data_IF_003321264534
#
_entry.id   IF_003321264534
#
_cell.length_a   1.000
_cell.length_b   1.000
_cell.length_c   1.000
_cell.angle_alpha   90.00
_cell.angle_beta   90.00
_cell.angle_gamma   90.00
#
_symmetry.space_group_name_H-M   'P 1'
#
loop_
_entity.id
_entity.type
_entity.pdbx_description
1 polymer ?
#
# COMPACT_ATOMS: atom_id res chain seq x y z
N UNK A 1 -3.33 -77.84 -3.11
CA UNK A 1 -3.17 -78.77 -2.09
C UNK A 1 -3.93 -79.86 -2.96
N UNK A 2 -2.87 -80.91 -2.05
CA UNK A 2 -3.30 -82.95 -2.14
C UNK A 2 -4.43 -82.65 -1.15
N UNK A 3 -5.70 -83.22 -1.23
CA UNK A 3 -6.69 -83.66 -0.76
C UNK A 3 -6.93 -85.11 -0.55
N UNK A 4 -6.91 -85.69 0.38
CA UNK A 4 -7.54 -87.35 0.43
C UNK A 4 -8.78 -87.63 0.86
N UNK A 5 -9.63 -88.08 -0.01
CA UNK A 5 -10.80 -88.92 0.05
C UNK A 5 -11.08 -89.99 0.47
N UNK A 6 -11.66 -90.61 1.35
CA UNK A 6 -12.01 -92.11 1.90
C UNK A 6 -13.26 -92.58 1.30
N UNK A 7 -13.47 -93.28 -0.16
CA UNK A 7 -14.56 -93.21 -0.43
C UNK A 7 -14.54 -95.05 -0.42
N UNK A 8 -15.82 -95.52 1.37
CA UNK A 8 -16.29 -96.52 1.17
C UNK A 8 -17.79 -96.78 0.31
N UNK A 9 -17.48 -98.40 -0.39
CA UNK A 9 -18.86 -98.30 -0.63
C UNK A 9 -19.21 -99.88 0.02
N UNK A 10 -20.66 -100.11 0.22
CA UNK A 10 -21.10 -101.25 0.92
C UNK A 10 -21.52 -102.06 -0.32
N UNK A 11 -21.51 -102.98 -0.58
CA UNK A 11 -22.60 -104.02 -1.07
C UNK A 11 -22.92 -105.20 -0.13
N UNK A 12 -24.11 -105.82 -0.42
CA UNK A 12 -24.67 -106.59 0.80
C UNK A 12 -23.64 -107.84 1.28
N UNK A 13 -22.43 -108.25 0.87
CA UNK A 13 -22.18 -109.25 0.52
C UNK A 13 -19.95 -108.82 0.76
N UNK A 14 -19.62 -107.70 0.68
CA UNK A 14 -18.60 -107.07 0.41
C UNK A 14 -17.99 -105.96 0.72
N UNK A 15 -17.37 -105.52 1.62
CA UNK A 15 -16.85 -103.99 2.04
C UNK A 15 -15.30 -103.49 1.26
N UNK A 16 -15.19 -102.26 0.33
CA UNK A 16 -14.23 -102.12 -0.24
C UNK A 16 -13.98 -100.41 0.21
N UNK A 17 -12.68 -100.09 0.32
CA UNK A 17 -12.46 -98.79 0.56
C UNK A 17 -11.28 -98.49 -0.08
N UNK A 18 -11.53 -97.51 -1.14
CA UNK A 18 -10.37 -96.98 -1.27
C UNK A 18 -10.04 -95.41 -1.33
N UNK A 19 -8.80 -95.21 -1.71
CA UNK A 19 -8.48 -93.83 -0.85
C UNK A 19 -8.14 -93.08 -2.42
N UNK A 20 -9.05 -92.03 -2.80
CA UNK A 20 -9.10 -91.13 -4.09
C UNK A 20 -8.01 -89.61 -3.94
N UNK A 21 -7.23 -90.00 -4.10
CA UNK A 21 -6.31 -88.44 -4.15
C UNK A 21 -6.73 -87.00 -5.39
N UNK A 22 -7.65 -86.80 -4.96
CA UNK A 22 -7.54 -85.39 -5.31
C UNK A 22 -6.60 -83.85 -5.47
N UNK A 23 -5.18 -84.20 -6.26
CA UNK A 23 -4.74 -82.74 -6.63
C UNK A 23 -5.23 -81.84 -7.06
N UNK A 24 -5.71 -80.35 -6.58
CA UNK A 24 -6.05 -79.48 -6.69
C UNK A 24 -4.41 -78.47 -8.01
N UNK A 25 -4.05 -78.55 -8.41
CA UNK A 25 -3.11 -78.02 -9.07
C UNK A 25 -3.58 -76.60 -9.25
N UNK A 26 -3.12 -75.43 -8.58
CA UNK A 26 -3.68 -74.07 -9.21
C UNK A 26 -2.90 -73.95 -10.50
N UNK A 27 -3.77 -72.96 -11.42
CA UNK A 27 -3.84 -72.85 -13.10
C UNK A 27 -2.33 -71.87 -12.93
N UNK A 28 -1.17 -73.02 -13.18
CA UNK A 28 -0.04 -72.16 -13.70
C UNK A 28 -0.22 -71.39 -14.88
N UNK A 29 -0.09 -70.16 -14.93
CA UNK A 29 -0.29 -69.15 -15.78
C UNK A 29 0.78 -68.07 -15.82
N UNK A 30 1.55 -67.92 -16.57
CA UNK A 30 2.44 -66.71 -16.69
C UNK A 30 1.31 -65.32 -16.54
N UNK A 31 1.66 -64.51 -15.97
CA UNK A 31 1.19 -63.61 -15.42
C UNK A 31 1.85 -62.27 -16.62
N UNK A 32 0.43 -61.54 -17.44
CA UNK A 32 1.15 -60.68 -17.98
C UNK A 32 0.68 -59.54 -17.68
N UNK A 33 1.21 -58.43 -16.89
CA UNK A 33 0.93 -56.97 -15.91
C UNK A 33 0.97 -55.98 -17.69
N UNK A 34 -0.28 -55.37 -17.08
CA UNK A 34 -0.09 -54.24 -18.18
C UNK A 34 0.76 -52.93 -18.15
N UNK A 35 1.21 -53.03 -19.06
CA UNK A 35 2.05 -51.35 -19.12
C UNK A 35 1.45 -50.17 -18.53
N UNK A 36 0.22 -49.92 -18.50
CA UNK A 36 -0.77 -49.20 -17.64
C UNK A 36 -1.56 -49.00 -16.04
N UNK A 37 -0.75 -48.17 -15.36
CA UNK A 37 -1.08 -47.99 -13.74
C UNK A 37 -2.79 -48.29 -13.86
N UNK A 38 -3.06 -49.08 -12.81
CA UNK A 38 -3.95 -49.34 -12.03
C UNK A 38 -3.77 -48.20 -10.53
N UNK A 39 -5.26 -47.72 -10.39
CA UNK A 39 -4.42 -47.03 -9.07
C UNK A 39 -5.83 -46.96 -8.41
N UNK A 40 -5.77 -47.09 -6.89
CA UNK A 40 -6.76 -46.39 -5.98
C UNK A 40 -6.30 -45.05 -4.64
N UNK A 41 -6.96 -44.86 -3.79
CA UNK A 41 -6.74 -43.70 -3.01
C UNK A 41 -5.48 -43.98 -2.70
N UNK A 42 -4.57 -44.62 -2.23
CA UNK A 42 -3.59 -44.84 -1.31
C UNK A 42 -2.49 -45.71 -2.53
N UNK A 43 -2.86 -46.44 -3.47
CA UNK A 43 -1.59 -47.39 -4.03
C UNK A 43 -2.00 -46.98 -5.10
N UNK A 44 -0.69 -47.40 -6.22
CA UNK A 44 -0.78 -47.56 -7.59
C UNK A 44 0.13 -49.35 -7.83
N UNK A 45 -0.62 -50.30 -9.37
CA UNK A 45 0.03 -51.14 -9.22
C UNK A 45 -0.18 -51.59 -10.79
N UNK A 46 0.65 -52.35 -11.61
CA UNK A 46 0.60 -53.04 -12.47
C UNK A 46 -0.85 -54.11 -12.76
N UNK A 47 -1.55 -54.31 -12.94
CA UNK A 47 -2.29 -55.38 -13.05
C UNK A 47 -2.67 -56.95 -13.90
N UNK A 48 -2.53 -57.78 -13.36
CA UNK A 48 -2.48 -58.85 -14.55
C UNK A 48 -4.37 -59.03 -14.79
N UNK A 49 -4.32 -59.78 -16.04
CA UNK A 49 -5.84 -60.14 -16.38
C UNK A 49 -6.64 -61.09 -15.19
N UNK A 50 -5.63 -62.14 -14.57
CA UNK A 50 -5.68 -62.91 -13.44
C UNK A 50 -6.09 -62.05 -12.33
N UNK A 51 -6.45 -60.73 -12.06
CA UNK A 51 -6.49 -59.86 -11.01
C UNK A 51 -4.72 -59.71 -9.69
N UNK A 52 -3.67 -60.54 -10.15
CA UNK A 52 -2.95 -60.32 -9.30
C UNK A 52 -2.05 -58.72 -10.12
N UNK A 53 -0.90 -58.85 -8.99
CA UNK A 53 -0.67 -57.12 -8.69
C UNK A 53 0.82 -56.82 -9.02
N UNK A 54 1.42 -56.59 -9.77
CA UNK A 54 3.27 -55.90 -9.72
C UNK A 54 3.15 -55.01 -9.43
N UNK A 55 4.20 -54.25 -8.93
CA UNK A 55 4.86 -53.06 -8.56
C UNK A 55 4.03 -52.11 -7.30
N UNK A 56 3.11 -52.50 -6.63
CA UNK A 56 2.37 -52.35 -5.79
C UNK A 56 2.84 -51.47 -4.61
N UNK A 57 2.68 -49.94 -4.72
CA UNK A 57 3.49 -49.02 -3.78
C UNK A 57 2.60 -47.84 -3.80
N UNK A 58 2.64 -47.39 -2.58
CA UNK A 58 1.96 -46.24 -2.44
C UNK A 58 2.34 -44.71 -3.18
N UNK A 59 1.38 -44.07 -3.19
CA UNK A 59 1.69 -43.14 -4.08
C UNK A 59 2.51 -41.89 -4.01
N UNK A 60 2.92 -41.43 -5.09
CA UNK A 60 3.75 -40.41 -4.55
C UNK A 60 3.80 -38.99 -5.08
N UNK A 61 3.16 -38.12 -4.37
CA UNK A 61 2.19 -37.28 -4.20
C UNK A 61 3.11 -35.75 -4.51
N UNK A 62 3.14 -34.94 -5.86
CA UNK A 62 3.40 -33.33 -5.75
C UNK A 62 2.09 -32.17 -5.57
N UNK A 63 2.24 -31.08 -5.26
CA UNK A 63 1.47 -30.45 -5.39
C UNK A 63 1.24 -29.79 -7.07
N UNK A 64 0.44 -29.67 -7.30
CA UNK A 64 0.25 -29.21 -8.72
C UNK A 64 -1.08 -28.18 -8.58
N UNK A 65 -0.60 -26.42 -9.07
CA UNK A 65 -1.28 -25.59 -8.82
C UNK A 65 -2.52 -25.33 -10.31
N UNK A 66 -3.64 -25.90 -10.20
CA UNK A 66 -4.39 -25.45 -11.33
C UNK A 66 -4.65 -24.49 -11.67
N UNK A 67 -4.65 -22.83 -10.69
CA UNK A 67 -4.46 -21.67 -10.90
C UNK A 67 -4.49 -21.04 -9.67
N UNK A 68 -3.87 -19.99 -9.81
CA UNK A 68 -2.95 -19.06 -8.62
C UNK A 68 -3.80 -17.91 -8.06
N UNK A 69 -3.81 -18.14 -6.75
CA UNK A 69 -4.61 -17.24 -5.83
C UNK A 69 -4.73 -16.01 -6.19
N UNK A 70 -5.59 -14.80 -6.57
CA UNK A 70 -5.97 -13.38 -6.35
C UNK A 70 -6.45 -12.64 -5.21
N UNK A 71 -6.09 -11.56 -4.60
CA UNK A 71 -6.78 -10.61 -4.23
C UNK A 71 -8.42 -11.05 -4.07
N UNK A 72 -8.65 -10.73 -5.04
CA UNK A 72 -10.29 -10.92 -5.62
C UNK A 72 -11.09 -12.37 -5.88
N UNK A 73 -9.84 -13.64 -6.14
CA UNK A 73 -10.19 -14.17 -6.84
C UNK A 73 -9.54 -15.99 -5.90
N UNK A 74 -10.27 -16.78 -5.40
CA UNK A 74 -9.57 -17.85 -4.74
C UNK A 74 -9.00 -18.70 -5.90
N UNK A 75 -7.75 -19.34 -5.67
CA UNK A 75 -6.94 -20.43 -6.25
C UNK A 75 -7.26 -21.67 -6.24
N UNK A 76 -6.95 -23.01 -6.67
CA UNK A 76 -7.17 -24.38 -6.46
C UNK A 76 -5.92 -24.75 -6.76
N UNK A 77 -5.44 -26.39 -6.01
CA UNK A 77 -4.28 -26.71 -6.15
C UNK A 77 -4.73 -28.33 -5.59
N UNK A 78 -4.32 -29.16 -6.36
CA UNK A 78 -4.61 -30.78 -6.11
C UNK A 78 -3.26 -31.36 -5.84
N UNK A 79 -3.11 -32.57 -5.32
CA UNK A 79 -1.80 -33.37 -5.68
C UNK A 79 -1.99 -34.45 -6.59
N UNK A 80 -1.16 -34.73 -7.04
CA UNK A 80 -0.90 -35.99 -8.80
C UNK A 80 0.52 -36.88 -8.18
N UNK A 81 0.04 -37.87 -7.98
CA UNK A 81 0.79 -38.81 -8.35
C UNK A 81 2.00 -38.95 -8.76
N UNK A 82 3.60 -38.30 -9.39
CA UNK A 82 4.72 -38.65 -9.98
C UNK A 82 4.75 -39.63 -10.98
N UNK A 83 4.06 -40.71 -10.57
CA UNK A 83 4.39 -42.15 -11.11
C UNK A 83 2.92 -42.48 -12.03
N UNK A 84 1.64 -42.47 -11.71
CA UNK A 84 0.56 -43.39 -12.23
C UNK A 84 -0.25 -41.96 -12.38
N UNK A 85 0.09 -40.49 -12.20
CA UNK A 85 -0.59 -39.62 -12.48
C UNK A 85 -2.23 -39.38 -11.65
N UNK A 86 -2.42 -40.12 -10.71
CA UNK A 86 -3.45 -40.51 -9.76
C UNK A 86 -3.56 -39.37 -9.35
N UNK A 87 -5.04 -38.27 -8.98
CA UNK A 87 -5.45 -36.95 -8.51
C UNK A 87 -6.06 -37.37 -7.51
N UNK A 88 -5.68 -36.34 -6.33
CA UNK A 88 -6.65 -35.97 -5.45
C UNK A 88 -8.02 -35.16 -5.71
N UNK A 89 -9.13 -35.22 -4.85
CA UNK A 89 -9.70 -33.74 -4.40
C UNK A 89 -8.97 -32.66 -4.58
N UNK A 90 -9.24 -31.93 -5.51
CA UNK A 90 -8.85 -30.26 -5.28
C UNK A 90 -9.34 -29.50 -3.76
N UNK A 91 -8.17 -28.83 -3.67
CA UNK A 91 -8.10 -27.93 -2.40
C UNK A 91 -8.17 -26.49 -2.77
N UNK A 92 -8.96 -25.56 -2.11
CA UNK A 92 -8.98 -24.70 -2.29
C UNK A 92 -7.76 -23.64 -1.78
N UNK A 93 -7.12 -22.49 -2.48
CA UNK A 93 -5.94 -21.34 -1.87
C UNK A 93 -6.87 -20.63 -1.60
N UNK A 94 -6.80 -19.63 -0.62
CA UNK A 94 -7.21 -18.88 -0.16
C UNK A 94 -6.70 -17.30 -0.64
N UNK A 95 -7.50 -16.61 -0.62
CA UNK A 95 -7.07 -15.37 -1.60
C UNK A 95 -6.33 -14.43 -0.73
N UNK A 96 -5.79 -13.75 -1.43
CA UNK A 96 -4.31 -12.99 -0.97
C UNK A 96 -4.71 -12.00 -0.50
N UNK A 97 -4.27 -11.44 0.96
CA UNK A 97 -4.85 -9.73 1.46
C UNK A 97 -4.42 -8.93 0.11
N UNK A 98 -5.40 -7.22 0.59
CA UNK A 98 -5.48 -6.52 -0.52
C UNK A 98 -3.69 -5.55 -0.16
N UNK A 99 -3.02 -5.09 -1.24
CA UNK A 99 -2.19 -4.71 -1.09
C UNK A 99 -2.42 -3.31 0.19
N UNK A 100 -0.96 -3.60 0.99
CA UNK A 100 -0.88 -2.11 1.84
C UNK A 100 -0.55 -0.89 0.55
N UNK A 101 -0.39 0.07 1.80
CA UNK A 101 -0.11 1.33 0.92
C UNK A 101 -0.38 1.99 2.48
N UNK A 102 1.12 2.73 2.65
CA UNK A 102 1.15 4.10 4.03
C UNK A 102 1.96 4.82 3.40
N UNK A 103 1.42 6.23 3.95
CA UNK A 103 2.21 7.56 3.49
C UNK A 103 2.25 8.05 4.73
N UNK A 104 3.85 8.83 4.45
CA UNK A 104 3.99 9.29 5.76
C UNK A 104 3.79 10.21 6.56
N UNK A 105 3.20 11.24 5.70
CA UNK A 105 2.66 13.03 5.94
C UNK A 105 1.20 12.66 5.14
N UNK A 106 0.05 12.82 5.96
CA UNK A 106 -1.46 12.95 5.47
C UNK A 106 -1.45 14.58 4.85
N UNK A 107 -0.60 15.45 5.39
CA UNK A 107 -0.80 16.38 5.28
C UNK A 107 0.68 17.36 5.27
N UNK A 108 0.71 17.74 3.94
CA UNK A 108 2.41 18.60 3.81
C UNK A 108 2.11 19.82 3.46
N UNK A 109 2.57 20.50 3.68
CA UNK A 109 2.54 22.53 3.61
C UNK A 109 3.68 22.83 3.28
N UNK A 110 3.49 23.24 2.13
CA UNK A 110 4.83 24.02 1.07
C UNK A 110 4.06 25.69 1.18
N UNK A 111 5.76 26.46 1.03
CA UNK A 111 5.32 27.74 0.33
C UNK A 111 5.73 27.40 -1.00
N UNK A 112 4.76 28.40 -1.37
CA UNK A 112 4.78 28.83 -2.89
C UNK A 112 6.52 28.96 -3.59
N UNK A 113 7.02 29.61 -2.64
CA UNK A 113 8.54 29.61 -3.07
C UNK A 113 9.47 28.54 -3.30
N UNK A 114 8.62 27.20 -2.57
CA UNK A 114 9.01 25.77 -3.10
C UNK A 114 8.22 25.39 -4.33
N UNK A 115 8.37 25.11 -5.87
CA UNK A 115 7.42 24.43 -6.30
C UNK A 115 7.28 23.21 -6.82
N UNK A 116 8.34 22.39 -5.95
CA UNK A 116 8.12 20.98 -5.78
C UNK A 116 8.12 20.26 -4.57
N UNK A 117 7.36 18.98 -4.55
CA UNK A 117 7.91 18.70 -2.69
C UNK A 117 7.65 16.54 -3.11
N UNK A 118 8.21 16.04 -2.57
CA UNK A 118 7.97 14.61 -2.91
C UNK A 118 7.25 13.99 -1.75
N UNK A 119 6.44 12.49 -2.13
CA UNK A 119 5.57 12.25 -1.01
C UNK A 119 6.38 10.90 -0.84
N UNK A 120 6.56 10.18 0.83
CA UNK A 120 6.75 9.33 1.01
C UNK A 120 6.39 8.79 1.34
N UNK A 121 6.35 7.48 0.49
CA UNK A 121 5.38 6.36 0.58
C UNK A 121 5.64 4.98 0.13
N UNK A 122 5.15 4.14 1.21
CA UNK A 122 5.38 2.79 1.58
C UNK A 122 4.30 1.42 0.79
N UNK A 123 4.52 0.71 0.03
CA UNK A 123 3.76 -0.69 -0.42
C UNK A 123 4.12 -1.67 -0.41
N UNK A 124 3.38 -2.54 -0.46
CA UNK A 124 4.12 -4.16 -0.84
C UNK A 124 4.68 -3.75 -2.45
N UNK A 125 6.26 -4.84 -1.91
CA UNK A 125 7.07 -5.14 -3.01
C UNK A 125 6.58 -5.36 -4.04
N UNK A 126 5.68 -5.87 -4.50
CA UNK A 126 4.48 -6.49 -5.47
C UNK A 126 3.41 -5.25 -6.17
N UNK A 127 3.03 -4.35 -5.22
CA UNK A 127 2.17 -3.40 -5.71
C UNK A 127 2.50 -2.30 -7.10
N UNK A 128 2.01 -2.27 -7.46
CA UNK A 128 1.95 -0.96 -8.20
C UNK A 128 1.61 -0.03 -7.95
N UNK A 129 2.15 1.07 -7.70
CA UNK A 129 1.82 2.53 -7.19
C UNK A 129 1.09 3.10 -8.37
N UNK A 130 0.14 4.24 -8.50
CA UNK A 130 -0.54 5.25 -9.30
C UNK A 130 -0.42 6.48 -8.42
N UNK A 131 -0.25 7.45 -8.77
CA UNK A 131 -0.71 8.97 -8.44
C UNK A 131 -2.02 9.82 -8.94
N UNK A 132 -2.98 10.16 -7.91
CA UNK A 132 -4.12 11.16 -9.35
C UNK A 132 -4.16 12.65 -7.92
N UNK A 133 -4.07 13.58 -8.70
CA UNK A 133 -4.69 14.61 -8.08
C UNK A 133 -5.78 15.21 -8.33
N UNK A 134 -6.23 16.00 -7.54
CA UNK A 134 -7.83 16.31 -7.74
C UNK A 134 -7.63 18.30 -8.55
N UNK A 135 -6.43 18.47 -8.89
CA UNK A 135 -6.09 20.12 -8.96
C UNK A 135 -5.00 20.07 -10.33
N UNK A 136 -5.81 20.28 -11.16
CA UNK A 136 -4.41 20.92 -12.23
C UNK A 136 -3.44 21.43 -12.45
N UNK A 137 -3.53 22.44 -10.94
CA UNK A 137 -2.19 23.25 -10.52
C UNK A 137 -1.43 22.61 -9.50
N UNK A 138 -1.46 21.25 -9.15
CA UNK A 138 -0.76 20.47 -8.66
C UNK A 138 -0.46 19.76 -9.00
N UNK A 139 0.46 18.99 -9.80
CA UNK A 139 0.47 17.77 -10.53
C UNK A 139 1.63 16.88 -9.92
N UNK A 140 1.57 15.29 -10.00
CA UNK A 140 2.14 14.45 -9.67
C UNK A 140 2.35 13.25 -10.30
N UNK A 141 3.90 13.11 -10.22
CA UNK A 141 4.84 12.04 -11.22
C UNK A 141 4.42 10.38 -10.38
N UNK A 142 4.76 9.58 -11.77
CA UNK A 142 5.32 8.14 -11.21
C UNK A 142 5.58 7.80 -9.88
N UNK A 143 6.67 8.82 -9.29
CA UNK A 143 7.37 8.59 -8.74
C UNK A 143 7.45 9.06 -7.21
N UNK A 144 6.14 9.51 -7.46
CA UNK A 144 5.65 10.62 -6.35
C UNK A 144 5.96 12.32 -6.35
N UNK A 145 6.59 12.32 -7.56
CA UNK A 145 7.45 13.98 -6.80
C UNK A 145 5.98 14.64 -7.20
N UNK A 146 5.90 15.69 -6.76
CA UNK A 146 4.83 16.75 -7.18
C UNK A 146 5.22 17.77 -7.04
N UNK A 147 4.39 18.85 -8.61
CA UNK A 147 4.98 19.84 -9.08
C UNK A 147 4.02 20.72 -9.04
N UNK A 148 4.08 22.11 -8.38
CA UNK A 148 3.67 23.10 -7.91
C UNK A 148 3.52 24.42 -8.75
N UNK A 149 1.95 24.68 -9.56
CA UNK A 149 2.16 25.53 -10.30
C UNK A 149 2.84 26.95 -9.73
N UNK A 150 2.81 27.88 -10.79
CA UNK A 150 3.79 29.15 -10.37
C UNK A 150 2.31 30.01 -9.67
N UNK A 151 2.43 30.65 -8.39
CA UNK A 151 1.08 31.24 -8.24
C UNK A 151 0.00 30.80 -7.48
N UNK A 152 0.41 29.60 -7.64
CA UNK A 152 -1.22 28.33 -7.34
C UNK A 152 -1.19 28.96 -5.40
N UNK A 153 -2.07 28.90 -4.50
CA UNK A 153 -2.25 29.00 -3.05
C UNK A 153 -3.61 28.45 -3.28
N UNK A 154 -3.53 27.49 -2.17
CA UNK A 154 -4.66 26.28 -1.83
C UNK A 154 -4.49 25.14 -1.34
N UNK A 155 -5.46 24.32 -1.84
CA UNK A 155 -5.52 22.93 -1.18
C UNK A 155 -5.68 22.07 -2.71
N UNK A 156 -4.98 20.64 -2.61
CA UNK A 156 -4.80 19.63 -3.44
C UNK A 156 -5.17 18.35 -2.82
N UNK A 157 -5.51 17.14 -3.25
CA UNK A 157 -5.33 16.27 -3.08
C UNK A 157 -4.95 15.67 -3.56
N UNK A 158 -4.07 14.55 -3.43
CA UNK A 158 -3.33 13.55 -4.09
C UNK A 158 -3.82 12.31 -3.43
N UNK A 159 -4.55 11.40 -4.37
CA UNK A 159 -4.88 9.87 -4.05
C UNK A 159 -3.67 8.95 -4.76
N UNK A 160 -3.43 8.22 -3.97
CA UNK A 160 -2.15 7.08 -3.70
C UNK A 160 -2.65 5.73 -3.93
N UNK A 161 -2.61 5.06 -4.76
CA UNK A 161 -4.42 3.75 -5.19
C UNK A 161 -2.27 2.43 -5.61
N UNK A 162 -2.18 1.56 -4.71
CA UNK A 162 -1.30 0.51 -4.66
C UNK A 162 -2.53 -0.82 -5.24
N UNK A 163 -2.21 -1.11 -6.36
CA UNK A 163 -2.73 -2.09 -7.04
C UNK A 163 -1.92 -3.92 -6.96
N UNK A 164 -2.60 -4.79 -6.72
CA UNK A 164 -2.06 -5.98 -6.83
C UNK A 164 -2.72 -7.20 -6.99
N UNK A 165 -2.71 -8.54 -7.42
CA UNK A 165 -3.81 -9.20 -8.00
C UNK A 165 -5.73 -8.80 -7.79
N UNK A 166 -5.38 -7.61 -8.92
CA UNK A 166 -7.13 -7.09 -8.99
C UNK A 166 -7.33 -6.19 -8.25
N UNK A 167 -7.16 -6.46 -6.43
CA UNK A 167 -7.22 -5.58 -5.10
C UNK A 167 -6.47 -4.32 -5.37
N UNK A 168 -7.00 -3.33 -5.10
CA UNK A 168 -6.50 -1.65 -4.59
C UNK A 168 -6.84 -1.49 -3.25
N UNK A 169 -5.66 -0.62 -2.87
CA UNK A 169 -6.02 0.28 -1.82
C UNK A 169 -5.51 1.92 -2.08
N UNK A 170 -5.90 2.67 -0.92
CA UNK A 170 -5.91 3.70 -1.71
C UNK A 170 -5.59 4.64 -0.27
N UNK A 171 -4.77 5.68 -0.27
CA UNK A 171 -4.78 6.89 0.57
C UNK A 171 -4.73 8.38 -0.13
N UNK A 172 -4.78 8.89 0.88
CA UNK A 172 -5.13 10.19 0.45
C UNK A 172 -3.71 11.41 1.06
N UNK A 173 -3.14 12.21 0.52
CA UNK A 173 -2.58 13.24 0.61
C UNK A 173 -2.74 14.57 0.53
N UNK A 174 -2.93 15.56 1.61
CA UNK A 174 -3.43 16.67 1.54
C UNK A 174 -2.04 17.80 1.23
N UNK A 175 -2.00 18.63 0.15
CA UNK A 175 -0.96 19.37 -0.19
C UNK A 175 -1.72 20.58 -0.17
N UNK A 176 -1.15 21.44 1.01
CA UNK A 176 -1.35 22.76 1.52
C UNK A 176 -0.44 23.86 0.94
N UNK A 177 -0.94 24.63 -0.29
CA UNK A 177 0.32 25.63 -1.12
C UNK A 177 0.03 27.19 -0.19
N UNK A 178 0.84 27.59 0.45
CA UNK A 178 0.98 29.00 1.25
C UNK A 178 1.52 30.24 0.47
N UNK A 179 0.88 31.29 0.81
CA UNK A 179 1.53 32.32 -0.49
C UNK A 179 2.91 32.49 -0.20
N UNK A 180 3.78 33.21 -1.07
CA UNK A 180 5.33 33.42 -1.10
C UNK A 180 5.03 34.55 0.19
N UNK A 181 6.00 34.89 0.84
CA UNK A 181 6.23 36.26 1.77
C UNK A 181 6.78 36.92 1.44
N UNK A 182 6.46 38.27 2.13
CA UNK A 182 7.70 39.26 2.05
C UNK A 182 9.27 39.67 2.56
N UNK A 183 9.80 40.52 2.42
CA UNK A 183 11.24 41.11 2.90
C UNK A 183 11.00 42.59 3.57
N UNK A 184 11.18 42.76 4.70
CA UNK A 184 11.48 44.34 5.26
C UNK A 184 12.59 44.76 4.07
N UNK A 185 12.19 46.19 3.72
CA UNK A 185 13.19 47.02 2.89
C UNK A 185 13.77 47.51 4.42
N UNK A 186 12.85 48.13 4.87
CA UNK A 186 13.68 48.90 6.19
C UNK A 186 12.82 48.89 7.08
N UNK A 187 12.86 48.73 8.77
CA UNK A 187 11.90 49.03 9.77
C UNK A 187 13.33 49.46 10.71
N UNK A 188 12.43 50.87 10.90
CA UNK A 188 13.09 52.36 11.90
C UNK A 188 12.50 52.76 12.88
N UNK A 189 12.88 53.47 13.71
CA UNK A 189 12.06 54.56 14.55
C UNK A 189 11.54 55.73 14.04
N UNK A 190 10.80 56.45 13.45
CA UNK A 190 10.96 57.72 13.01
C UNK A 190 10.40 58.71 14.35
N UNK A 191 10.58 59.78 13.62
CA UNK A 191 10.46 61.02 14.92
C UNK A 191 8.50 61.05 15.51
N UNK A 192 8.71 61.26 16.98
CA UNK A 192 7.90 61.12 17.48
C UNK A 192 7.17 59.68 17.57
N UNK A 193 8.03 58.68 18.39
CA UNK A 193 8.12 57.51 18.86
C UNK A 193 7.40 56.90 17.76
N UNK A 194 7.56 56.93 16.37
CA UNK A 194 7.10 56.19 15.44
C UNK A 194 7.64 54.72 14.93
N UNK A 195 7.04 53.62 14.33
CA UNK A 195 7.34 52.55 13.90
C UNK A 195 7.31 52.84 11.97
N UNK A 196 8.09 52.92 11.05
CA UNK A 196 8.06 52.99 9.96
C UNK A 196 8.64 51.81 9.32
N UNK A 197 8.05 51.02 8.81
CA UNK A 197 8.31 49.57 8.48
C UNK A 197 8.08 50.02 6.53
N UNK A 198 8.61 49.08 5.82
CA UNK A 198 8.44 49.33 4.30
C UNK A 198 8.78 47.83 4.03
N UNK A 199 8.57 47.14 3.14
CA UNK A 199 8.41 45.58 2.25
C UNK A 199 8.61 46.01 0.47
N UNK A 200 9.27 45.09 0.63
CA UNK A 200 9.08 44.44 -0.98
C UNK A 200 7.40 44.00 -1.24
N UNK A 201 6.26 44.61 -2.86
CA UNK A 201 5.48 44.14 -3.11
C UNK A 201 5.36 43.11 -3.24
N UNK A 202 4.26 42.05 -3.13
CA UNK A 202 4.28 41.16 -3.47
C UNK A 202 2.41 41.45 -4.81
N UNK A 203 2.19 41.02 -5.80
CA UNK A 203 1.91 41.29 -6.76
C UNK A 203 0.64 40.30 -6.61
N UNK A 204 0.87 38.85 -6.07
CA UNK A 204 0.51 37.66 -6.22
C UNK A 204 -0.44 37.35 -4.66
N UNK A 205 -0.53 38.14 -3.29
CA UNK A 205 -1.31 38.63 -2.66
C UNK A 205 -2.55 39.26 -2.38
N UNK A 206 -3.62 39.15 -1.45
CA UNK A 206 -4.44 39.90 -1.15
C UNK A 206 -4.03 41.11 -0.45
N UNK A 207 -2.87 41.24 0.19
CA UNK A 207 -2.16 41.93 1.46
C UNK A 207 -1.37 41.18 2.35
N UNK A 208 -1.30 41.95 3.71
CA UNK A 208 -0.16 41.77 4.59
C UNK A 208 -0.30 42.06 5.99
N UNK A 209 -0.17 40.97 6.99
CA UNK A 209 -0.25 41.40 8.36
C UNK A 209 1.18 41.68 8.90
N UNK A 210 1.35 42.54 9.50
CA UNK A 210 2.25 43.34 10.51
C UNK A 210 1.84 43.25 12.03
N UNK A 211 2.98 42.47 12.58
CA UNK A 211 2.87 42.26 13.87
C UNK A 211 3.74 42.70 14.56
N UNK A 212 3.77 43.96 15.21
CA UNK A 212 5.13 44.76 16.19
C UNK A 212 4.30 44.42 17.56
N UNK A 213 5.51 44.62 18.66
CA UNK A 213 5.77 44.99 19.80
C UNK A 213 6.96 44.63 21.04
N UNK A 214 6.64 44.88 21.92
CA UNK A 214 7.88 44.91 22.61
C UNK A 214 8.19 43.58 22.95
N UNK A 215 7.85 42.33 23.28
CA UNK A 215 7.72 40.80 23.15
C UNK A 215 8.56 40.17 22.36
N UNK A 216 9.81 39.60 22.70
CA UNK A 216 10.55 39.23 21.17
C UNK A 216 10.09 37.65 20.78
N UNK A 217 9.12 37.46 21.51
CA UNK A 217 8.15 36.28 21.07
C UNK A 217 6.67 36.25 20.67
N UNK A 218 6.87 37.96 20.23
CA UNK A 218 5.23 38.44 19.91
C UNK A 218 4.35 38.15 20.81
N UNK A 219 4.34 37.62 22.04
CA UNK A 219 3.15 37.26 22.71
C UNK A 219 2.71 39.04 23.37
N UNK A 220 1.24 39.24 23.47
CA UNK A 220 0.70 40.11 23.12
C UNK A 220 1.10 41.19 22.53
N UNK A 221 1.47 41.25 21.04
CA UNK A 221 1.70 41.97 20.44
C UNK A 221 0.62 42.50 19.54
N UNK A 222 1.07 43.47 18.80
CA UNK A 222 -0.22 44.11 18.28
C UNK A 222 -0.04 43.45 16.56
N UNK A 223 -0.86 42.90 16.06
CA UNK A 223 -1.55 42.68 14.22
C UNK A 223 -2.10 43.57 13.49
N UNK A 224 -1.55 44.04 12.93
CA UNK A 224 -2.09 45.12 11.97
C UNK A 224 -2.51 44.15 10.25
N UNK A 225 -3.78 43.76 9.88
CA UNK A 225 -4.12 43.43 8.26
C UNK A 225 -4.42 44.79 7.85
N UNK A 226 -3.38 44.97 6.19
CA UNK A 226 -3.22 45.42 5.48
C UNK A 226 -4.23 45.25 3.68
N UNK A 227 -5.20 45.41 3.96
CA UNK A 227 -5.90 44.72 2.92
C UNK A 227 -5.79 44.95 1.42
N UNK A 228 -4.57 45.63 1.17
CA UNK A 228 -4.12 45.72 -0.31
C UNK A 228 -2.37 45.41 -0.68
N UNK A 229 -2.21 44.54 -1.86
CA UNK A 229 -1.24 44.58 -2.02
C UNK A 229 -0.44 45.52 -2.69
N UNK A 230 -0.89 46.65 -2.71
CA UNK A 230 -0.42 47.51 -3.45
C UNK A 230 0.23 48.22 -1.95
N UNK A 231 -0.42 48.01 -0.74
CA UNK A 231 0.20 48.45 0.50
C UNK A 231 2.23 48.10 0.57
N UNK A 232 3.01 49.19 0.13
CA UNK A 232 4.45 48.45 0.91
C UNK A 232 5.10 49.27 2.34
N UNK A 233 4.44 49.93 2.69
CA UNK A 233 4.51 50.39 3.87
C UNK A 233 3.23 50.85 5.11
N UNK A 234 3.99 50.83 6.68
CA UNK A 234 3.10 51.20 7.51
C UNK A 234 3.56 51.57 8.19
N UNK A 235 3.17 52.95 8.94
CA UNK A 235 3.79 53.93 10.21
C UNK A 235 2.32 53.39 11.65
N UNK A 236 2.90 53.73 12.73
CA UNK A 236 2.48 53.12 13.46
C UNK A 236 2.78 54.31 14.82
N UNK A 237 1.94 54.74 15.47
CA UNK A 237 2.05 55.68 16.54
C UNK A 237 2.49 55.41 17.91
N UNK A 238 2.49 56.24 18.75
CA UNK A 238 2.36 56.07 19.99
C UNK A 238 3.16 54.81 20.38
N UNK A 239 4.46 54.49 20.27
CA UNK A 239 5.13 53.67 20.94
C UNK A 239 5.98 53.69 22.16
N UNK A 240 6.11 53.05 23.45
CA UNK A 240 6.77 53.95 25.22
C UNK A 240 7.94 53.80 23.82
N UNK A 241 8.48 55.12 24.87
CA UNK A 241 9.77 55.82 24.52
C UNK A 241 10.75 54.58 25.48
N UNK A 242 11.75 54.76 25.13
CA UNK A 242 12.98 53.81 25.81
C UNK A 242 12.77 52.23 25.06
N UNK A 243 11.66 51.69 24.87
CA UNK A 243 11.61 50.41 24.51
C UNK A 243 12.10 50.02 23.38
N UNK A 244 12.37 48.49 22.95
CA UNK A 244 12.76 47.71 22.27
C UNK A 244 11.49 47.21 21.37
N UNK A 245 11.50 47.50 20.29
CA UNK A 245 10.27 46.66 19.20
C UNK A 245 10.83 45.93 18.56
N UNK A 246 10.04 44.83 18.73
CA UNK A 246 10.29 43.68 17.27
C UNK A 246 9.61 43.78 16.50
N UNK A 247 9.66 43.18 15.07
CA UNK A 247 8.31 43.61 13.82
C UNK A 247 8.43 42.36 13.12
N UNK A 248 7.72 41.47 12.61
CA UNK A 248 7.55 40.68 11.76
C UNK A 248 6.58 40.95 10.89
N UNK A 249 6.38 40.24 9.25
CA UNK A 249 5.49 41.02 8.90
C UNK A 249 5.36 39.60 7.58
N UNK A 250 3.64 39.22 7.44
CA UNK A 250 4.34 37.79 6.19
C UNK A 250 2.90 38.61 5.48
N UNK A 251 2.38 37.89 4.08
CA UNK A 251 1.44 37.87 3.50
C UNK A 251 0.24 37.20 3.60
N UNK A 252 -0.71 37.34 3.07
CA UNK A 252 -1.70 36.66 3.28
C UNK A 252 -2.79 36.64 2.09
N UNK A 253 -3.29 35.29 1.02
CA UNK A 253 -4.38 35.21 0.15
C UNK A 253 -5.45 34.75 0.37
N UNK A 254 -6.50 34.76 0.00
CA UNK A 254 -7.80 34.46 0.03
C UNK A 254 -8.33 33.69 -1.15
N UNK A 255 -9.10 32.10 -0.74
CA UNK A 255 -9.03 31.25 -1.72
C UNK A 255 -10.15 30.32 -1.41
N UNK A 256 -11.22 30.55 -2.14
CA UNK A 256 -12.34 29.94 -1.88
C UNK A 256 -13.00 30.19 -0.56
N UNK A 257 -13.15 31.26 -0.06
CA UNK A 257 -13.26 31.90 1.32
C UNK A 257 -12.49 31.75 2.55
N UNK A 258 -11.78 30.50 2.66
CA UNK A 258 -10.30 30.60 3.34
C UNK A 258 -9.21 31.29 2.92
N UNK A 259 -8.63 31.72 4.51
CA UNK A 259 -7.53 32.79 4.36
C UNK A 259 -6.47 31.96 3.97
N UNK A 260 -4.81 31.80 3.11
CA UNK A 260 -3.78 31.27 3.36
C UNK A 260 -3.04 32.26 4.00
N UNK A 261 -1.58 32.17 4.55
CA UNK A 261 -0.56 32.89 5.11
C UNK A 261 0.82 32.61 4.71
N UNK A 262 1.28 33.06 4.62
CA UNK A 262 3.14 32.87 4.36
C UNK A 262 3.48 32.65 5.48
N UNK A 263 4.74 32.21 6.12
CA UNK A 263 5.51 31.99 7.10
C UNK A 263 5.77 33.67 7.32
N UNK A 264 6.19 33.59 8.35
CA UNK A 264 6.45 35.04 8.96
C UNK A 264 8.12 35.70 8.25
N UNK A 265 8.60 36.73 7.87
CA UNK A 265 9.57 37.49 7.69
C UNK A 265 10.69 37.15 8.92
N UNK A 266 12.10 37.33 8.28
CA UNK A 266 12.94 37.51 9.59
C UNK A 266 12.32 38.78 10.55
N UNK A 267 12.51 38.58 11.74
CA UNK A 267 12.73 39.77 13.07
C UNK A 267 13.06 41.05 12.42
N UNK A 268 12.59 41.86 12.56
CA UNK A 268 13.22 43.00 12.72
C UNK A 268 13.62 43.81 13.93
N UNK A 269 14.06 44.57 14.72
CA UNK A 269 13.71 45.29 15.77
C UNK A 269 14.88 46.77 15.59
N UNK A 270 14.18 47.73 16.36
CA UNK A 270 14.54 48.94 16.53
C UNK A 270 14.13 49.38 18.31
N UNK A 271 15.12 50.45 18.40
CA UNK A 271 14.54 50.77 20.14
C UNK A 271 14.25 52.64 19.75
N UNK A 272 13.13 52.74 20.62
CA UNK A 272 12.58 53.92 20.12
C UNK A 272 13.32 55.11 21.48
N UNK A 273 13.81 56.11 20.93
CA UNK A 273 14.60 57.37 21.05
C UNK A 273 13.90 57.88 21.47
N UNK A 274 12.95 58.80 20.67
CA UNK A 274 12.25 59.95 20.93
C UNK A 274 11.09 59.84 20.31
#
# INVERSE_FOLDING_TARGET
>A
GTYTAEVTAFTGLYEGTINVTITVVAPTHAHQYSNQWTSDATNHWHECECGEKSDLSAHQFQWVIDWEATATTTGRKHQECTICGYQTAPVTIPKKSAPTVTVKDSTITVSNKSQTTKLDVKADKDAKLTYKSDNKSVKVDKNGKVTIAKNFVGKATITVTATSGGAKTTQKVTITVNPKGTTFRAVYNGKGRKLKAYWNRNSQVDGYQLQYGTSKNFTGCKTVTLKSNQCTGSVRTGLKKNATYYVRIRTYKRVSGKTYYSDWSKVKSFKVVR
#
